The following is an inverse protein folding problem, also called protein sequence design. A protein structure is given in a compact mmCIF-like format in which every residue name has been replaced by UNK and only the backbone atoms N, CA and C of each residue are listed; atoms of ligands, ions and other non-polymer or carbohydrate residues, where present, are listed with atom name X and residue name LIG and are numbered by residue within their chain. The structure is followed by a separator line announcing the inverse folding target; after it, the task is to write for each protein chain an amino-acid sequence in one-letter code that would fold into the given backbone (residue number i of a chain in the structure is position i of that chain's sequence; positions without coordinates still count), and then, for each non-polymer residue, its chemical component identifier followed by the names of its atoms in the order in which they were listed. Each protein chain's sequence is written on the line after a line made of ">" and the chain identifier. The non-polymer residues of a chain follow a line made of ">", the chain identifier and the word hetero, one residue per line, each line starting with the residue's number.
data_IF_158698793747
#
_entry.id   IF_158698793747
#
_cell.length_a   1.000
_cell.length_b   1.000
_cell.length_c   1.000
_cell.angle_alpha   90.00
_cell.angle_beta   90.00
_cell.angle_gamma   90.00
#
_symmetry.space_group_name_H-M   'P 1'
#
loop_
_entity.id
_entity.type
_entity.pdbx_description
1 polymer ?
#
# COMPACT_ATOMS: atom_id res chain seq x y z
N UNK A 1 5.84 23.24 -15.28
CA UNK A 1 6.45 22.28 -14.57
C UNK A 1 5.64 20.49 -14.89
N UNK A 2 6.48 20.33 -15.65
CA UNK A 2 6.38 18.70 -16.18
C UNK A 2 5.83 17.36 -15.14
N UNK A 3 5.04 16.97 -15.51
CA UNK A 3 4.66 15.90 -14.43
C UNK A 3 4.16 14.47 -15.23
N UNK A 4 4.22 13.44 -14.02
CA UNK A 4 3.57 12.05 -14.94
C UNK A 4 2.22 11.67 -14.11
N UNK A 5 1.31 11.29 -14.39
CA UNK A 5 0.65 10.60 -13.69
C UNK A 5 0.51 9.23 -13.77
N UNK A 6 0.58 8.53 -12.24
CA UNK A 6 0.97 6.72 -12.12
C UNK A 6 0.06 6.48 -11.11
N UNK A 7 -0.04 5.30 -11.15
CA UNK A 7 -1.19 4.19 -10.24
C UNK A 7 0.29 2.85 -10.20
N UNK A 8 -0.68 2.62 -9.01
CA UNK A 8 -0.35 1.07 -8.59
C UNK A 8 -1.92 0.49 -7.75
N UNK A 9 -2.78 -0.63 -8.93
CA UNK A 9 -3.74 -0.72 -8.65
C UNK A 9 -4.57 -0.03 -7.83
N UNK A 10 -4.43 1.17 -8.27
CA UNK A 10 -5.79 2.90 -8.53
C UNK A 10 -5.41 3.34 -7.57
N UNK A 11 -4.47 3.20 -6.73
CA UNK A 11 -3.76 4.41 -5.69
C UNK A 11 -3.12 5.16 -6.53
N UNK A 12 -3.41 6.58 -7.19
CA UNK A 12 -2.87 7.35 -7.91
C UNK A 12 -2.17 8.24 -7.36
N UNK A 13 -1.38 8.69 -8.13
CA UNK A 13 -0.27 10.20 -7.62
C UNK A 13 0.13 10.81 -8.81
N UNK A 14 0.68 12.06 -8.68
CA UNK A 14 1.12 13.17 -9.86
C UNK A 14 2.63 12.88 -9.56
N UNK A 15 3.12 12.37 -10.38
CA UNK A 15 4.68 12.45 -10.47
C UNK A 15 5.38 13.19 -10.61
N UNK A 16 6.69 13.90 -9.96
CA UNK A 16 7.22 15.33 -10.73
C UNK A 16 8.87 14.69 -10.60
N UNK A 17 9.60 14.55 -11.88
CA UNK A 17 10.99 14.48 -11.73
C UNK A 17 11.53 15.80 -11.32
N UNK A 18 11.88 15.88 -10.02
CA UNK A 18 12.81 16.78 -9.22
C UNK A 18 14.29 16.67 -9.70
N UNK A 19 14.97 15.30 -10.10
CA UNK A 19 16.34 16.02 -11.25
C UNK A 19 16.53 16.86 -11.98
N UNK A 20 15.18 17.67 -12.50
CA UNK A 20 15.23 18.58 -13.66
C UNK A 20 14.05 19.64 -13.41
N UNK A 21 13.31 19.38 -12.32
CA UNK A 21 11.91 20.14 -12.05
C UNK A 21 12.16 20.80 -10.81
N UNK A 22 12.40 21.66 -10.97
CA UNK A 22 12.08 22.74 -9.14
C UNK A 22 10.80 23.05 -8.40
N UNK A 23 10.24 22.72 -7.88
CA UNK A 23 9.23 22.51 -7.08
C UNK A 23 9.55 23.47 -5.63
N UNK A 24 8.83 24.86 -5.71
CA UNK A 24 8.25 25.49 -4.64
C UNK A 24 7.20 25.14 -3.82
N UNK A 25 7.42 25.06 -2.53
CA UNK A 25 6.02 25.32 -1.41
C UNK A 25 5.14 23.75 -1.76
N UNK A 26 6.07 22.18 -1.83
CA UNK A 26 4.98 21.13 -2.28
C UNK A 26 3.84 20.48 -1.71
N UNK A 27 3.81 20.84 -0.47
CA UNK A 27 2.56 21.45 0.39
C UNK A 27 1.18 21.83 -0.41
N UNK A 28 1.71 22.78 -0.69
CA UNK A 28 0.44 23.79 -1.21
C UNK A 28 0.23 23.26 -2.79
N UNK A 29 0.81 22.86 -3.24
CA UNK A 29 1.08 22.03 -4.57
C UNK A 29 0.22 20.97 -4.52
N UNK A 30 0.60 20.14 -3.81
CA UNK A 30 -0.18 18.81 -3.51
C UNK A 30 -1.69 19.36 -3.17
N UNK A 31 -2.13 19.81 -2.55
CA UNK A 31 -3.33 20.21 -2.47
C UNK A 31 -4.38 20.83 -3.78
N UNK A 32 -3.25 21.86 -4.63
CA UNK A 32 -3.84 21.52 -5.76
C UNK A 32 -3.58 21.09 -6.86
N UNK A 33 -2.77 20.09 -7.13
CA UNK A 33 -2.43 19.07 -8.02
C UNK A 33 -3.63 17.83 -8.04
N UNK A 34 -3.58 17.46 -6.67
CA UNK A 34 -4.41 16.33 -6.76
C UNK A 34 -5.87 16.35 -6.12
N UNK A 35 -6.23 17.76 -6.54
CA UNK A 35 -7.73 17.76 -6.92
C UNK A 35 -8.57 17.66 -8.07
N UNK A 36 -9.71 16.73 -7.97
CA UNK A 36 -10.17 15.67 -8.73
C UNK A 36 -10.98 16.22 -9.94
N UNK A 37 -11.07 18.10 -9.38
CA UNK A 37 -12.47 18.38 -10.17
C UNK A 37 -11.50 19.74 -10.72
N UNK A 38 -10.11 20.64 -10.15
CA UNK A 38 -9.89 21.60 -10.49
C UNK A 38 -8.25 21.79 -10.96
N UNK A 39 -7.76 19.95 -10.32
CA UNK A 39 -6.52 19.83 -10.36
C UNK A 39 -6.08 19.26 -11.87
N UNK A 40 -5.27 17.99 -11.08
CA UNK A 40 -4.86 16.88 -12.13
C UNK A 40 -5.75 15.43 -11.57
N UNK A 41 -5.74 16.06 -10.43
CA UNK A 41 -6.75 14.89 -9.59
C UNK A 41 -5.42 13.61 -8.82
N UNK A 42 -6.12 13.27 -7.73
CA UNK A 42 -4.70 11.95 -7.31
C UNK A 42 -4.76 11.87 -5.95
N UNK A 43 -4.47 10.54 -5.36
CA UNK A 43 -3.99 10.34 -4.10
C UNK A 43 -3.28 11.89 -3.33
N UNK A 44 -2.82 12.53 -4.28
CA UNK A 44 -1.25 13.29 -3.83
C UNK A 44 0.05 13.71 -4.73
N UNK A 45 1.06 14.25 -4.62
CA UNK A 45 2.35 14.27 -5.11
C UNK A 45 3.44 13.93 -4.55
N UNK A 46 3.65 13.32 -5.59
CA UNK A 46 4.82 12.25 -5.02
C UNK A 46 6.52 13.40 -6.24
N UNK A 47 7.68 14.07 -5.39
CA UNK A 47 8.38 14.21 -5.82
C UNK A 47 9.52 13.19 -5.80
N UNK A 48 10.04 12.39 -6.97
CA UNK A 48 11.40 11.76 -7.45
C UNK A 48 12.55 13.15 -7.11
N UNK A 49 13.13 13.01 -6.24
CA UNK A 49 14.28 13.51 -5.71
C UNK A 49 15.56 12.88 -6.09
N UNK A 50 16.67 13.58 -5.96
CA UNK A 50 18.33 13.13 -5.61
C UNK A 50 18.36 12.60 -4.11
N UNK A 51 19.14 11.67 -4.42
CA UNK A 51 19.53 10.92 -3.27
C UNK A 51 21.24 11.07 -3.25
N UNK A 52 21.77 11.32 -1.43
CA UNK A 52 23.32 10.77 -1.99
C UNK A 52 23.77 9.40 -1.20
N UNK A 53 22.19 8.88 -0.75
CA UNK A 53 22.34 7.45 0.07
C UNK A 53 21.82 6.15 -1.11
N UNK A 54 20.78 6.47 -1.85
CA UNK A 54 19.87 5.54 -2.89
C UNK A 54 19.96 6.49 -3.82
N UNK A 55 19.31 5.37 -4.69
CA UNK A 55 18.72 6.09 -6.69
C UNK A 55 17.89 6.76 -7.02
N UNK A 56 17.37 7.27 -5.94
CA UNK A 56 15.95 8.64 -6.13
C UNK A 56 15.37 8.41 -4.13
N UNK A 57 15.19 9.64 -3.92
CA UNK A 57 14.36 9.93 -2.68
C UNK A 57 13.15 10.32 -2.93
N UNK A 58 12.30 9.44 -2.46
CA UNK A 58 10.22 9.18 -2.42
C UNK A 58 9.75 10.58 -1.60
N UNK A 59 10.03 11.30 -2.23
CA UNK A 59 8.98 12.50 -1.35
C UNK A 59 7.74 12.70 -1.42
N UNK A 60 7.12 12.16 -0.55
CA UNK A 60 5.28 12.04 -0.58
C UNK A 60 4.53 13.14 0.07
N UNK A 61 3.68 13.86 -0.59
CA UNK A 61 2.41 14.52 -0.22
C UNK A 61 1.15 14.05 -0.69
N UNK A 62 0.32 13.73 0.45
CA UNK A 62 -1.29 13.79 0.48
C UNK A 62 -1.94 14.58 -0.38
N UNK A 63 -2.55 14.28 -0.43
CA UNK A 63 -3.75 15.76 -0.91
C UNK A 63 -4.40 16.67 -0.38
N UNK A 64 -4.18 16.75 1.11
CA UNK A 64 -4.14 17.51 1.99
C UNK A 64 -3.28 18.11 2.55
N UNK A 65 -2.07 17.90 1.71
CA UNK A 65 -0.60 18.53 1.91
C UNK A 65 0.35 17.84 2.99
N UNK A 66 -0.30 16.60 3.63
CA UNK A 66 0.53 16.44 4.44
C UNK A 66 1.58 15.42 4.27
N UNK A 67 3.27 15.29 4.49
CA UNK A 67 3.91 14.56 4.12
C UNK A 67 3.72 12.87 4.78
N UNK A 68 3.76 12.39 3.91
CA UNK A 68 3.57 10.79 3.95
C UNK A 68 5.18 10.33 4.17
N UNK A 69 5.41 9.58 4.81
CA UNK A 69 6.34 8.76 5.54
C UNK A 69 6.76 7.88 3.98
N UNK A 70 5.85 6.45 3.56
CA UNK A 70 5.89 5.71 2.81
C UNK A 70 4.31 5.23 1.96
N UNK A 71 4.52 4.67 1.11
CA UNK A 71 3.69 4.75 0.28
C UNK A 71 4.17 2.83 -0.17
N UNK A 72 3.53 2.06 -0.57
CA UNK A 72 4.24 0.81 -1.45
C UNK A 72 3.36 1.09 -2.56
N UNK A 73 2.39 1.18 -2.50
CA UNK A 73 1.98 1.38 -4.27
C UNK A 73 2.70 2.61 -4.96
N UNK A 74 3.06 3.51 -4.23
CA UNK A 74 4.16 4.70 -4.82
C UNK A 74 5.32 4.80 -5.20
N UNK A 75 5.72 3.84 -4.08
CA UNK A 75 7.61 3.37 -4.68
C UNK A 75 7.15 2.43 -5.51
N UNK A 76 6.56 1.78 -5.73
CA UNK A 76 6.70 0.69 -7.21
C UNK A 76 6.87 1.99 -8.51
N UNK A 77 6.19 3.06 -8.39
CA UNK A 77 5.71 3.71 -9.53
C UNK A 77 6.87 4.68 -9.82
N UNK A 78 8.06 5.07 -8.03
CA UNK A 78 8.97 5.52 -8.44
C UNK A 78 9.93 4.45 -9.13
N UNK A 79 10.10 3.68 -8.26
CA UNK A 79 11.13 2.11 -9.12
C UNK A 79 10.92 2.42 -10.59
N UNK A 80 9.48 2.68 -10.92
CA UNK A 80 9.21 2.20 -12.67
C UNK A 80 9.64 3.63 -13.11
N UNK A 81 9.57 4.48 -12.87
CA UNK A 81 9.53 6.02 -13.39
C UNK A 81 11.48 6.39 -13.61
N UNK A 82 12.02 5.82 -12.27
CA UNK A 82 13.63 5.73 -12.55
C UNK A 82 14.15 5.09 -13.54
N UNK A 83 13.92 4.18 -13.27
CA UNK A 83 14.06 2.92 -14.63
C UNK A 83 13.64 3.29 -16.08
N UNK A 84 12.39 3.53 -16.14
CA UNK A 84 11.88 3.90 -17.82
C UNK A 84 12.71 5.13 -18.05
N UNK A 85 12.81 6.04 -17.47
CA UNK A 85 13.40 7.64 -17.73
C UNK A 85 14.96 7.04 -18.12
N UNK A 86 15.65 6.18 -17.71
CA UNK A 86 16.64 6.06 -17.88
C UNK A 86 17.59 7.10 -16.45
N UNK A 87 16.83 7.06 -15.58
CA UNK A 87 17.36 7.77 -14.46
C UNK A 87 18.49 6.74 -13.97
N UNK A 88 17.97 5.25 -14.01
CA UNK A 88 19.17 4.14 -13.62
C UNK A 88 20.07 3.56 -14.82
N UNK A 89 20.81 2.86 -14.58
CA UNK A 89 21.24 1.95 -15.60
C UNK A 89 20.50 0.81 -15.87
N UNK A 90 19.69 0.52 -17.19
CA UNK A 90 18.71 -0.47 -17.43
C UNK A 90 19.04 -1.60 -17.41
N UNK A 91 20.14 -2.21 -17.40
CA UNK A 91 21.10 -3.35 -16.45
C UNK A 91 20.58 -3.65 -15.38
N UNK A 92 20.45 -2.94 -14.45
CA UNK A 92 19.91 -2.60 -12.98
C UNK A 92 18.57 -3.48 -12.96
N UNK A 93 18.80 -4.19 -12.25
CA UNK A 93 17.20 -5.27 -11.40
C UNK A 93 17.13 -5.28 -9.48
N UNK A 94 18.14 -4.22 -9.70
CA UNK A 94 17.80 -4.11 -7.91
C UNK A 94 18.32 -2.65 -7.64
N UNK A 95 16.99 -1.72 -7.27
CA UNK A 95 17.29 -0.14 -7.13
C UNK A 95 16.94 -0.02 -5.35
N UNK A 96 17.46 1.19 -4.54
CA UNK A 96 17.14 1.60 -3.33
C UNK A 96 15.98 2.88 -3.49
N UNK A 97 15.25 2.91 -2.98
CA UNK A 97 15.08 4.39 -2.75
C UNK A 97 14.75 4.44 -1.55
N UNK A 98 14.83 5.55 -1.46
CA UNK A 98 14.88 6.47 -0.12
C UNK A 98 13.70 6.80 -0.05
N UNK A 99 13.24 6.84 1.23
CA UNK A 99 11.88 7.41 2.06
C UNK A 99 12.16 7.74 3.21
N UNK A 100 11.21 8.57 4.01
CA UNK A 100 10.89 8.94 4.95
C UNK A 100 11.31 8.09 6.34
N UNK A 101 11.00 6.68 5.52
CA UNK A 101 10.98 5.37 6.79
C UNK A 101 11.78 4.57 6.38
N UNK A 102 12.94 5.30 5.72
CA UNK A 102 14.16 4.60 5.60
C UNK A 102 14.41 4.32 3.90
N UNK A 103 15.49 3.52 3.57
CA UNK A 103 15.65 3.09 2.35
C UNK A 103 14.95 1.64 2.22
N UNK A 104 13.96 1.55 1.44
CA UNK A 104 13.74 0.49 0.55
C UNK A 104 14.67 -0.46 -0.43
N UNK A 105 14.12 -1.46 -0.16
CA UNK A 105 15.13 -2.52 -1.30
C UNK A 105 14.01 -2.76 -2.65
N UNK A 106 14.54 -2.95 -3.90
CA UNK A 106 13.17 -2.84 -4.96
C UNK A 106 13.51 -3.93 -5.80
N UNK A 107 13.67 -4.90 -6.32
CA UNK A 107 13.50 -5.68 -7.17
C UNK A 107 12.63 -5.56 -8.36
N UNK A 108 12.92 -4.97 -9.73
CA UNK A 108 12.53 -5.05 -10.59
C UNK A 108 12.45 -6.09 -11.52
N UNK A 109 11.05 -6.16 -12.31
CA UNK A 109 10.69 -7.28 -13.16
C UNK A 109 10.24 -6.07 -14.40
N UNK A 110 11.73 -6.79 -16.03
CA UNK A 110 11.15 -5.66 -16.98
C UNK A 110 11.13 -6.96 -18.12
N UNK A 111 10.21 -6.35 -18.54
CA UNK A 111 9.83 -6.53 -20.05
C UNK A 111 9.72 -5.99 -21.28
N UNK A 112 10.27 -6.61 -22.51
CA UNK A 112 10.42 -5.54 -23.91
C UNK A 112 10.69 -3.56 -23.25
N UNK A 113 12.05 -3.74 -22.47
CA UNK A 113 12.56 -2.58 -21.97
C UNK A 113 12.23 -1.50 -21.09
N UNK A 114 10.77 -2.15 -20.44
CA UNK A 114 10.13 -1.24 -19.48
C UNK A 114 10.02 -2.17 -17.99
N UNK A 115 9.47 -1.53 -17.17
CA UNK A 115 9.51 -2.03 -15.86
C UNK A 115 7.94 -2.82 -16.02
N UNK A 116 7.43 -3.94 -15.56
CA UNK A 116 6.50 -4.97 -15.62
C UNK A 116 6.00 -4.56 -14.01
N UNK A 117 6.83 -4.85 -13.24
CA UNK A 117 6.11 -5.01 -11.73
C UNK A 117 7.33 -5.13 -10.95
N UNK A 118 7.84 -4.94 -9.38
CA UNK A 118 8.26 -4.64 -8.84
C UNK A 118 8.07 -5.25 -7.49
N UNK A 119 9.06 -6.03 -6.77
CA UNK A 119 8.92 -6.69 -5.51
C UNK A 119 9.94 -5.82 -4.48
N UNK A 120 8.96 -5.43 -3.23
CA UNK A 120 9.22 -4.45 -2.34
C UNK A 120 9.86 -4.86 -1.19
N UNK A 121 11.15 -4.78 -0.17
CA UNK A 121 10.77 -5.35 1.43
C UNK A 121 9.98 -4.41 1.90
N UNK A 122 9.28 -5.23 2.47
CA UNK A 122 8.38 -4.59 3.42
C UNK A 122 8.83 -4.53 4.96
N UNK A 123 10.02 -4.91 5.66
CA UNK A 123 10.38 -5.00 6.45
C UNK A 123 10.09 -6.11 7.07
N UNK A 124 10.62 -6.04 8.20
CA UNK A 124 10.06 -6.73 9.61
C UNK A 124 8.59 -6.67 10.10
N UNK A 125 7.99 -7.28 9.79
CA UNK A 125 6.59 -7.58 10.31
C UNK A 125 6.56 -8.27 11.44
N UNK A 126 5.55 -7.99 12.68
CA UNK A 126 4.96 -7.97 13.64
C UNK A 126 4.25 -8.30 14.12
N UNK A 127 3.74 -9.43 14.86
CA UNK A 127 2.36 -9.41 15.76
C UNK A 127 1.86 -8.66 16.80
N UNK A 128 1.17 -7.93 16.63
CA UNK A 128 0.83 -6.95 17.73
C UNK A 128 -0.32 -7.62 18.62
N UNK A 129 -0.28 -7.91 19.71
CA UNK A 129 -1.12 -8.51 20.74
C UNK A 129 -1.23 -10.06 20.68
N UNK A 130 -2.37 -10.95 20.31
CA UNK A 130 -2.68 -12.14 20.72
C UNK A 130 -2.95 -13.12 19.64
N UNK A 131 -2.53 -14.06 19.31
CA UNK A 131 -2.87 -14.93 18.17
C UNK A 131 -4.48 -16.25 18.14
N UNK A 132 -5.41 -15.58 17.65
CA UNK A 132 -5.90 -14.69 17.75
C UNK A 132 -6.35 -13.60 18.66
N UNK A 133 -6.97 -12.69 18.76
CA UNK A 133 -7.63 -11.84 19.57
C UNK A 133 -8.93 -11.33 19.74
N UNK A 134 -9.94 -11.71 20.68
CA UNK A 134 -11.47 -11.78 20.51
C UNK A 134 -11.75 -10.10 21.20
N UNK A 135 -12.64 -9.52 20.00
CA UNK A 135 -13.12 -8.25 20.44
C UNK A 135 -15.02 -7.98 19.90
N UNK A 136 -15.44 -6.85 20.46
CA UNK A 136 -16.91 -7.12 20.31
C UNK A 136 -17.01 -5.58 19.87
N UNK A 137 -17.24 -5.56 18.42
CA UNK A 137 -17.67 -4.37 17.42
C UNK A 137 -19.21 -4.02 17.00
N UNK A 138 -20.13 -3.24 17.62
CA UNK A 138 -21.50 -3.01 17.28
C UNK A 138 -22.15 -4.57 17.71
N UNK A 139 -22.12 -4.79 19.08
CA UNK A 139 -22.27 -6.11 19.57
C UNK A 139 -22.13 -7.29 18.94
N UNK A 140 -21.60 -7.49 17.67
CA UNK A 140 -20.70 -8.79 17.27
C UNK A 140 -19.94 -9.23 17.81
N UNK A 141 -19.38 -10.56 18.15
CA UNK A 141 -18.34 -10.81 18.48
C UNK A 141 -17.56 -11.48 18.00
N UNK A 142 -16.42 -10.84 17.82
CA UNK A 142 -15.68 -11.13 16.01
C UNK A 142 -14.09 -11.41 16.47
N UNK A 143 -13.15 -12.17 16.18
CA UNK A 143 -12.06 -12.39 16.13
C UNK A 143 -10.94 -11.56 15.08
N UNK A 144 -9.84 -11.34 15.79
CA UNK A 144 -8.91 -10.59 14.72
C UNK A 144 -7.18 -10.68 14.94
N UNK A 145 -6.66 -11.00 14.46
CA UNK A 145 -4.86 -10.85 14.08
C UNK A 145 -4.57 -9.66 14.16
N UNK A 146 -4.16 -8.88 15.23
CA UNK A 146 -3.22 -7.58 15.17
C UNK A 146 -1.84 -8.14 14.39
N UNK A 147 -1.44 -6.90 13.30
CA UNK A 147 -0.42 -6.83 12.57
C UNK A 147 0.49 -5.28 12.49
N UNK A 148 1.72 -5.32 13.15
CA UNK A 148 2.38 -4.40 12.58
C UNK A 148 3.03 -4.26 11.47
N UNK A 149 2.62 -3.73 10.66
CA UNK A 149 4.21 -2.86 9.04
C UNK A 149 4.67 -1.98 9.08
N UNK A 150 4.85 -1.52 10.22
CA UNK A 150 4.80 -0.32 10.46
C UNK A 150 4.20 0.68 10.78
N UNK A 151 2.74 0.46 10.08
CA UNK A 151 1.69 0.95 10.97
C UNK A 151 0.77 -0.27 11.28
N UNK A 152 -0.31 0.03 12.33
CA UNK A 152 -1.44 -0.81 12.70
C UNK A 152 -2.30 -1.50 11.92
N UNK A 153 -2.57 -2.60 11.74
CA UNK A 153 -3.59 -3.52 11.02
C UNK A 153 -4.36 -4.63 12.20
N UNK A 154 -5.48 -4.87 11.98
CA UNK A 154 -6.53 -5.38 12.31
C UNK A 154 -7.10 -6.58 11.47
N UNK A 155 -6.72 -8.10 11.44
CA UNK A 155 -7.07 -8.67 10.12
C UNK A 155 -8.06 -9.49 10.46
N UNK A 156 -9.32 -9.09 10.06
CA UNK A 156 -10.61 -10.08 10.05
C UNK A 156 -10.77 -11.35 9.28
N UNK A 157 -10.93 -12.78 9.57
CA UNK A 157 -10.93 -13.71 8.33
C UNK A 157 -12.58 -14.11 8.35
N UNK A 158 -13.14 -13.70 7.49
CA UNK A 158 -14.77 -14.29 7.42
C UNK A 158 -15.28 -15.49 7.99
N UNK A 159 -14.28 -16.29 7.89
CA UNK A 159 -14.65 -17.80 8.61
C UNK A 159 -14.56 -17.95 10.05
N UNK A 160 -13.75 -16.95 10.62
CA UNK A 160 -14.18 -16.90 12.12
C UNK A 160 -14.94 -16.06 12.75
N UNK A 161 -15.79 -15.47 11.82
CA UNK A 161 -16.47 -14.20 12.11
C UNK A 161 -18.07 -13.81 11.62
N UNK A 162 -19.06 -15.20 11.82
CA UNK A 162 -20.23 -15.70 11.76
C UNK A 162 -20.89 -14.25 12.00
N UNK A 163 -20.66 -13.44 12.81
CA UNK A 163 -21.28 -12.32 13.01
C UNK A 163 -21.72 -11.03 12.10
N UNK A 164 -20.30 -11.33 11.55
CA UNK A 164 -20.73 -10.16 9.99
C UNK A 164 -21.78 -10.54 9.19
N UNK A 165 -22.06 -11.92 9.58
CA UNK A 165 -23.57 -12.47 8.62
C UNK A 165 -23.33 -12.05 6.87
N UNK A 166 -22.61 -11.86 6.64
CA UNK A 166 -22.29 -12.15 5.01
C UNK A 166 -21.85 -13.81 4.75
N UNK A 167 -22.00 -13.65 3.29
CA UNK A 167 -21.51 -15.14 2.68
C UNK A 167 -19.96 -14.81 1.78
N UNK A 168 -20.21 -13.84 1.66
CA UNK A 168 -18.22 -13.17 1.19
C UNK A 168 -17.97 -11.80 1.55
N UNK A 169 -17.04 -11.35 1.67
CA UNK A 169 -16.46 -10.00 1.87
C UNK A 169 -17.37 -8.71 0.81
N UNK A 170 -17.21 -9.31 -0.46
CA UNK A 170 -17.90 -8.47 -1.05
C UNK A 170 -19.28 -8.22 -0.65
N UNK A 171 -20.09 -8.32 0.05
CA UNK A 171 -21.27 -8.04 0.72
C UNK A 171 -20.97 -7.47 1.75
N UNK A 172 -20.11 -6.97 2.47
CA UNK A 172 -20.16 -5.82 3.60
C UNK A 172 -19.92 -4.59 2.85
N UNK A 173 -20.66 -3.75 3.89
CA UNK A 173 -21.30 -2.50 3.49
C UNK A 173 -19.96 -1.84 4.78
N UNK A 174 -18.66 -1.31 3.87
CA UNK A 174 -18.16 -1.07 4.54
C UNK A 174 -18.15 0.27 4.97
N UNK A 175 -18.38 1.16 4.06
CA UNK A 175 -18.75 2.47 4.30
C UNK A 175 -19.69 2.87 5.38
N UNK A 176 -20.36 1.85 5.92
CA UNK A 176 -21.59 2.25 6.80
C UNK A 176 -20.81 1.45 8.40
N UNK A 177 -20.22 0.52 8.20
CA UNK A 177 -19.69 -0.24 9.44
C UNK A 177 -17.93 -0.02 9.82
N UNK A 178 -17.49 0.45 8.78
CA UNK A 178 -15.63 0.53 8.84
C UNK A 178 -15.20 1.33 9.79
N UNK A 179 -15.97 2.82 10.01
CA UNK A 179 -15.65 3.51 10.83
C UNK A 179 -15.81 2.79 12.46
N UNK A 180 -16.17 2.08 13.28
CA UNK A 180 -16.19 1.13 14.04
C UNK A 180 -15.41 0.36 14.43
N UNK A 181 -14.78 -0.31 13.37
CA UNK A 181 -13.44 -0.92 13.47
C UNK A 181 -12.71 -0.24 13.32
N UNK A 182 -12.03 0.77 12.78
CA UNK A 182 -11.22 1.84 12.69
C UNK A 182 -10.68 2.99 14.28
N UNK A 183 -12.08 3.20 14.72
CA UNK A 183 -12.19 4.11 15.82
C UNK A 183 -12.36 3.18 17.33
N UNK A 184 -12.40 2.10 16.56
CA UNK A 184 -12.65 1.09 18.08
C UNK A 184 -11.72 1.26 19.33
N UNK A 185 -11.80 1.27 20.53
CA UNK A 185 -10.94 1.78 22.12
C UNK A 185 -10.22 0.83 21.94
N UNK A 186 -10.05 -0.17 21.77
CA UNK A 186 -8.70 -1.45 21.41
C UNK A 186 -7.51 -1.07 20.67
N UNK A 187 -7.78 0.36 20.20
CA UNK A 187 -6.96 0.94 19.15
C UNK A 187 -6.53 2.36 19.29
N UNK A 188 -5.98 2.75 20.12
CA UNK A 188 -6.34 4.37 20.84
C UNK A 188 -5.25 5.06 19.39
N UNK A 189 -4.87 4.71 18.77
CA UNK A 189 -4.19 5.32 17.56
C UNK A 189 -4.69 4.63 16.41
N UNK A 190 -6.47 4.36 16.33
CA UNK A 190 -6.78 3.77 15.10
C UNK A 190 -5.98 3.27 14.59
N UNK A 191 -6.67 2.50 13.87
CA UNK A 191 -6.51 1.00 12.93
C UNK A 191 -6.69 0.98 11.47
N UNK A 192 -6.30 0.51 10.26
CA UNK A 192 -6.51 0.11 9.69
C UNK A 192 -7.64 -1.51 9.63
N UNK A 193 -8.71 -1.72 8.98
CA UNK A 193 -9.77 -2.53 9.38
C UNK A 193 -9.56 -3.63 7.83
N UNK A 194 -8.83 -5.13 7.96
CA UNK A 194 -9.41 -5.89 6.99
C UNK A 194 -9.59 -6.66 7.27
N UNK A 195 -10.24 -7.01 5.84
CA UNK A 195 -11.86 -8.26 6.14
C UNK A 195 -11.48 -9.09 5.10
N UNK A 196 -10.86 -10.67 4.89
CA UNK A 196 -10.61 -11.40 4.22
C UNK A 196 -10.89 -12.50 4.19
N UNK A 197 -11.42 -13.02 2.91
CA UNK A 197 -12.08 -13.95 2.85
C UNK A 197 -10.69 -15.39 2.21
N UNK A 198 -10.57 -16.50 2.51
CA UNK A 198 -9.58 -17.48 2.37
C UNK A 198 -10.01 -18.12 1.28
N UNK A 199 -9.67 -17.81 -0.52
CA UNK A 199 -10.07 -18.68 -1.15
C UNK A 199 -9.51 -19.69 -1.43
N UNK A 200 -8.28 -20.30 -1.54
CA UNK A 200 -7.28 -21.38 -1.26
C UNK A 200 -5.73 -21.21 -0.30
N UNK A 201 -5.10 -21.93 -0.29
CA UNK A 201 -3.71 -21.30 0.59
C UNK A 201 -2.92 -20.69 0.22
N UNK A 202 -3.11 -20.31 -1.24
CA UNK A 202 -1.96 -19.49 -1.84
C UNK A 202 -3.28 -18.32 -2.44
N UNK A 203 -4.35 -18.36 -2.11
CA UNK A 203 -5.40 -16.86 -2.67
C UNK A 203 -5.91 -16.15 -1.84
N UNK A 204 -6.29 -15.24 -1.60
CA UNK A 204 -7.18 -14.75 -1.09
C UNK A 204 -8.16 -13.35 -1.43
N UNK A 205 -9.17 -13.23 -1.01
CA UNK A 205 -9.87 -11.94 -1.58
C UNK A 205 -9.64 -10.89 -0.07
N UNK A 206 -9.60 -9.85 -0.64
CA UNK A 206 -9.53 -8.80 0.50
C UNK A 206 -10.25 -7.34 0.15
N UNK A 207 -10.72 -6.84 1.32
CA UNK A 207 -11.21 -5.82 1.28
C UNK A 207 -10.90 -4.82 3.02
N UNK A 208 -10.76 -3.54 2.73
CA UNK A 208 -9.94 -2.88 3.61
C UNK A 208 -10.65 -1.43 3.82
N UNK A 209 -10.79 -1.33 5.29
CA UNK A 209 -10.84 0.28 5.60
C UNK A 209 -10.18 0.88 5.95
N UNK A 210 -9.21 1.77 5.64
CA UNK A 210 -8.12 2.27 5.90
C UNK A 210 -8.29 3.71 7.12
N UNK A 211 -7.48 3.83 7.87
CA UNK A 211 -6.96 4.69 8.78
C UNK A 211 -7.59 5.93 8.14
N UNK A 212 -8.28 6.65 8.50
CA UNK A 212 -8.30 8.03 8.21
C UNK A 212 -8.83 8.31 6.54
N UNK A 213 -8.75 7.19 5.73
CA UNK A 213 -9.17 7.40 4.23
C UNK A 213 -10.42 6.53 3.84
N UNK A 214 -11.27 5.61 4.85
CA UNK A 214 -11.75 4.68 4.56
C UNK A 214 -11.69 3.76 3.71
N UNK A 215 -13.03 3.18 2.99
CA UNK A 215 -12.53 2.14 1.78
C UNK A 215 -11.52 2.77 0.65
N UNK A 216 -10.84 1.56 0.66
CA UNK A 216 -9.85 2.13 -0.54
C UNK A 216 -9.35 1.10 -1.44
N UNK A 217 -9.51 1.46 -2.74
CA UNK A 217 -9.22 0.00 -4.05
C UNK A 217 -8.00 -0.66 -3.45
N UNK A 218 -6.85 -0.11 -2.75
CA UNK A 218 -5.68 -1.23 -2.33
C UNK A 218 -5.17 -0.33 -1.36
N UNK A 219 -4.44 -1.05 -0.29
CA UNK A 219 -3.78 -0.86 1.14
C UNK A 219 -2.32 -2.19 0.54
N UNK A 220 -1.27 -1.69 0.17
CA UNK A 220 -0.57 -2.38 0.17
C UNK A 220 0.07 -2.94 1.87
N UNK A 221 0.01 -2.35 2.91
CA UNK A 221 0.34 -2.70 4.71
C UNK A 221 -0.66 -3.84 4.82
N UNK A 222 -1.76 -3.24 4.57
CA UNK A 222 -2.83 -3.92 4.58
C UNK A 222 -2.56 -5.86 4.18
N UNK A 223 -2.70 -6.06 2.80
CA UNK A 223 -2.12 -6.67 2.01
C UNK A 223 -1.44 -7.77 3.01
N UNK A 224 -0.18 -7.10 2.94
CA UNK A 224 1.11 -7.94 3.19
C UNK A 224 -0.11 -8.25 5.09
N UNK A 225 -0.39 -7.46 5.70
CA UNK A 225 -0.36 -7.98 7.11
C UNK A 225 -1.72 -8.99 7.14
N UNK A 226 -2.62 -8.84 6.32
CA UNK A 226 -3.48 -10.00 5.79
C UNK A 226 -2.84 -11.36 5.84
N UNK A 227 -1.75 -11.58 4.49
CA UNK A 227 -1.01 -12.45 4.10
C UNK A 227 -0.10 -12.96 5.39
N UNK A 228 0.26 -12.15 6.27
CA UNK A 228 0.97 -12.27 7.17
C UNK A 228 0.38 -13.09 8.64
N UNK A 229 -1.24 -12.71 8.80
CA UNK A 229 -1.97 -12.99 9.74
C UNK A 229 -2.09 -14.55 9.33
N UNK A 230 -2.70 -14.63 7.85
CA UNK A 230 -2.63 -16.14 7.24
C UNK A 230 -2.03 -17.18 7.70
N UNK A 231 -0.40 -16.62 7.52
CA UNK A 231 0.46 -17.77 7.77
C UNK A 231 0.54 -18.24 8.83
N UNK A 232 0.43 -16.95 10.11
CA UNK A 232 1.05 -17.40 11.98
C UNK A 232 -0.84 -17.83 12.23
N UNK A 233 -2.06 -18.36 11.51
CA UNK A 233 -2.83 -18.88 11.68
C UNK A 233 -2.75 -20.23 10.91
N UNK A 234 -1.81 -20.71 10.01
CA UNK A 234 -1.79 -21.92 9.42
C UNK A 234 -2.88 -22.22 7.96
N UNK A 235 -3.38 -21.24 7.83
CA UNK A 235 -4.39 -21.04 6.51
C UNK A 235 -3.69 -20.82 5.71
N UNK A 236 -2.35 -19.95 4.87
CA UNK A 236 -1.53 -19.74 4.24
C UNK A 236 -0.52 -20.87 3.72
N UNK A 237 0.21 -20.62 2.91
CA UNK A 237 1.39 -20.97 2.53
C UNK A 237 2.30 -19.45 2.56
N UNK A 238 3.54 -19.91 2.50
CA UNK A 238 4.67 -18.50 2.76
C UNK A 238 4.31 -17.45 1.92
N UNK A 239 3.74 -18.02 0.77
CA UNK A 239 3.12 -16.75 -0.41
C UNK A 239 1.79 -17.10 -0.87
N UNK A 240 1.13 -16.11 -1.19
CA UNK A 240 -0.10 -15.88 -1.31
C UNK A 240 -0.65 -14.57 -2.40
N UNK A 241 -1.50 -14.89 -3.37
CA UNK A 241 -1.65 -13.74 -4.18
C UNK A 241 -3.33 -13.22 -3.83
N UNK A 242 -2.88 -12.07 -3.24
CA UNK A 242 -4.05 -10.60 -2.71
C UNK A 242 -4.90 -10.71 -3.66
N UNK A 243 -6.03 -10.66 -3.61
CA UNK A 243 -7.41 -10.29 -4.85
C UNK A 243 -8.15 -8.66 -3.99
N UNK A 244 -7.31 -7.69 -4.33
CA UNK A 244 -7.78 -6.24 -3.93
C UNK A 244 -8.84 -5.71 -4.88
N UNK A 245 -9.34 -4.46 -4.60
CA UNK A 245 -10.45 -3.66 -5.25
C UNK A 245 -9.92 -3.25 -6.70
N UNK A 246 -8.40 -2.89 -6.48
CA UNK A 246 -7.93 -2.28 -7.26
C UNK A 246 -6.33 -3.46 -8.33
N UNK A 247 -6.66 -4.58 -7.98
CA UNK A 247 -5.99 -5.47 -8.27
C UNK A 247 -5.05 -6.32 -7.77
N UNK A 248 -4.42 -6.90 -8.27
CA UNK A 248 -3.38 -8.22 -7.32
C UNK A 248 -1.97 -7.88 -7.02
N UNK A 249 -1.92 -8.52 -5.55
CA UNK A 249 -0.86 -8.09 -5.16
C UNK A 249 -0.45 -9.77 -4.92
N UNK A 250 0.93 -9.74 -5.12
CA UNK A 250 1.56 -11.23 -4.89
C UNK A 250 2.31 -11.00 -3.24
N UNK A 251 2.26 -11.69 -2.55
CA UNK A 251 2.73 -10.96 -0.74
C UNK A 251 3.56 -12.51 -0.29
N UNK A 252 4.82 -12.33 0.30
CA UNK A 252 5.79 -14.00 0.89
C UNK A 252 6.44 -12.94 1.83
N UNK A 253 6.18 -14.06 2.69
CA UNK A 253 6.99 -13.90 3.90
C UNK A 253 8.19 -14.38 4.30
N UNK A 254 9.37 -14.41 4.93
CA UNK A 254 10.05 -15.19 5.35
C UNK A 254 10.41 -15.13 6.90
N UNK A 255 9.67 -16.76 7.60
CA UNK A 255 9.64 -17.03 8.81
C UNK A 255 10.77 -16.54 9.70
N UNK A 256 12.00 -17.08 8.60
CA UNK A 256 13.40 -16.61 9.46
C UNK A 256 13.86 -15.50 9.84
N UNK A 257 13.63 -14.30 9.09
CA UNK A 257 14.04 -13.30 9.30
C UNK A 257 12.73 -12.16 9.78
N UNK A 258 11.46 -12.28 9.31
CA UNK A 258 10.52 -11.68 9.69
C UNK A 258 9.70 -10.74 8.60
N UNK A 259 10.99 -10.48 7.50
CA UNK A 259 10.34 -10.11 6.41
C UNK A 259 9.85 -10.71 5.44
N UNK A 260 8.31 -9.66 5.13
CA UNK A 260 7.42 -9.69 4.50
C UNK A 260 7.85 -8.66 3.03
N UNK A 261 7.36 -9.34 1.53
CA UNK A 261 7.56 -8.65 0.14
C UNK A 261 6.50 -9.16 -0.61
N UNK A 262 6.62 -7.68 -0.86
CA UNK A 262 5.24 -7.09 -1.84
C UNK A 262 5.61 -6.96 -3.42
N UNK A 263 4.78 -7.68 -4.11
CA UNK A 263 5.28 -7.88 -5.25
C UNK A 263 4.05 -7.17 -6.31
N UNK A 264 4.15 -5.94 -7.00
CA UNK A 264 3.12 -5.84 -7.38
C UNK A 264 2.99 -4.50 -9.16
N UNK A 265 2.44 -4.77 -9.71
CA UNK A 265 2.57 -3.84 -10.82
C UNK A 265 2.49 -2.11 -10.99
N UNK A 266 2.80 -1.33 -11.68
CA UNK A 266 3.12 -0.15 -11.50
C UNK A 266 2.75 0.52 -13.10
N UNK A 267 1.75 1.54 -12.87
CA UNK A 267 1.91 2.11 -14.24
C UNK A 267 1.83 3.68 -14.48
N UNK A 268 2.14 3.93 -15.88
CA UNK A 268 2.28 5.43 -16.20
C UNK A 268 1.16 5.15 -17.00
N UNK A 269 0.40 6.31 -16.85
CA UNK A 269 -1.44 6.66 -16.99
C UNK A 269 -1.20 7.78 -18.07
N UNK A 270 -0.64 9.14 -18.30
CA UNK A 270 -0.18 9.99 -19.05
C UNK A 270 0.69 11.16 -18.14
N UNK A 271 0.91 11.72 -19.26
CA UNK A 271 2.10 12.86 -18.67
C UNK A 271 1.59 14.54 -19.29
N UNK A 272 1.72 15.15 -18.56
CA UNK A 272 1.48 16.84 -18.90
C UNK A 272 2.41 17.75 -18.52
N UNK A 273 1.98 18.87 -19.06
CA UNK A 273 2.50 20.44 -17.58
C UNK A 273 1.61 21.19 -17.10
N UNK A 274 1.31 21.08 -16.08
CA UNK A 274 1.13 22.18 -14.87
C UNK A 274 1.75 23.53 -15.15
N UNK A 275 0.63 24.00 -15.50
CA UNK A 275 0.24 25.99 -15.71
C UNK A 275 0.43 26.75 -14.42
#
# INVERSE_FOLDING_TARGET
>A
MKFTKMEGLGNDYVYVNAFVEKVENPEELAKRIADRHFGVGGDGLILIEPSDKADAYMHMFNADGSEGAMCGNGIRCVAKYIYDHGIVDKERRQLHIETKSGIKDIEIFVKDGKMEKATVDMGEVKLDGKLPEDIEVRGMALRFVGIDVGNPHAVYFLEDNPDLSVSSISELDLERIGKDFEEHPRFPNKVNAEFIEVLSPTEIRFRVYERGSGETLACGTGATAAVVAGILMGRLEDKATVHLLGGDLEISYDKKTGHAFMTGPAREVFSGEWV
#
